data_IF_904821973193
#
_entry.id   IF_904821973193
#
_cell.length_a   1.000
_cell.length_b   1.000
_cell.length_c   1.000
_cell.angle_alpha   90.00
_cell.angle_beta   90.00
_cell.angle_gamma   90.00
#
_symmetry.space_group_name_H-M   'P 1'
#
loop_
_entity.id
_entity.type
_entity.pdbx_description
1 polymer ?
#
# COMPACT_ATOMS: atom_id res chain seq x y z
N UNK A 1 18.04 -3.84 -5.21
CA UNK A 1 16.95 -4.34 -4.97
C UNK A 1 15.61 -3.21 -4.01
N UNK A 2 16.65 -2.51 -3.51
CA UNK A 2 15.70 -1.24 -3.03
C UNK A 2 14.66 -0.37 -4.15
N UNK A 3 15.57 -0.36 -5.20
CA UNK A 3 15.25 0.11 -6.48
C UNK A 3 13.80 0.03 -7.53
N UNK A 4 13.58 -1.58 -7.03
CA UNK A 4 12.35 -2.17 -7.38
C UNK A 4 11.25 -2.04 -6.16
N UNK A 5 11.75 -1.65 -5.00
CA UNK A 5 10.95 -1.92 -3.85
C UNK A 5 10.11 0.02 -4.02
N UNK A 6 10.79 0.92 -4.68
CA UNK A 6 10.38 2.17 -5.34
C UNK A 6 10.22 2.48 -6.75
N UNK A 7 9.88 1.11 -7.53
CA UNK A 7 9.79 1.24 -8.74
C UNK A 7 8.13 1.12 -8.63
N UNK A 8 6.94 2.01 -9.76
CA UNK A 8 5.78 1.90 -9.47
C UNK A 8 5.22 0.14 -9.26
N UNK A 9 5.57 -0.68 -10.10
CA UNK A 9 5.48 -1.65 -10.10
C UNK A 9 5.61 -2.36 -8.75
N UNK A 10 6.74 -2.18 -8.14
CA UNK A 10 7.16 -2.92 -6.94
C UNK A 10 6.29 -2.11 -5.64
N UNK A 11 5.82 -1.13 -5.78
CA UNK A 11 4.80 -0.34 -4.38
C UNK A 11 3.59 -0.77 -4.56
N UNK A 12 3.11 -1.07 -6.10
CA UNK A 12 1.88 -1.76 -6.71
C UNK A 12 1.66 -2.80 -5.70
N UNK A 13 2.47 -3.68 -6.37
CA UNK A 13 2.24 -5.29 -5.48
C UNK A 13 2.81 -5.07 -4.11
N UNK A 14 3.63 -4.38 -3.81
CA UNK A 14 4.16 -4.60 -2.05
C UNK A 14 3.06 -3.55 -1.09
N UNK A 15 2.27 -3.32 -1.71
CA UNK A 15 0.97 -2.69 -0.93
C UNK A 15 -0.42 -3.37 -1.50
N UNK A 16 0.03 -4.54 -2.41
CA UNK A 16 -1.13 -5.30 -1.90
C UNK A 16 -1.01 -6.57 -1.42
N UNK A 17 0.23 -7.00 -0.85
CA UNK A 17 0.62 -7.78 -0.39
C UNK A 17 0.39 -7.13 0.99
N UNK A 18 0.81 -6.51 1.32
CA UNK A 18 0.71 -5.81 2.52
C UNK A 18 -0.78 -5.41 3.11
N UNK A 19 -1.88 -5.25 2.22
CA UNK A 19 -3.11 -5.66 2.93
C UNK A 19 -3.63 -6.61 2.92
N UNK A 20 -2.83 -8.04 2.02
CA UNK A 20 -2.96 -9.35 2.26
C UNK A 20 -2.70 -9.96 3.62
N UNK A 21 -1.36 -9.69 3.77
CA UNK A 21 -0.79 -10.14 4.72
C UNK A 21 -2.00 -9.50 6.61
N UNK A 22 -1.77 -8.14 6.45
CA UNK A 22 -2.68 -7.49 7.44
C UNK A 22 -3.90 -8.26 7.66
N UNK A 23 -4.68 -8.27 6.70
CA UNK A 23 -6.11 -9.01 6.18
C UNK A 23 -5.57 -10.56 6.70
N UNK A 24 -5.05 -11.21 6.75
CA UNK A 24 -4.62 -12.58 7.10
C UNK A 24 -4.46 -12.61 8.47
N UNK A 25 -3.22 -11.44 8.80
CA UNK A 25 -2.88 -11.73 10.45
C UNK A 25 -4.22 -11.22 11.34
N UNK A 26 -4.59 -10.38 10.96
CA UNK A 26 -6.14 -10.25 11.85
C UNK A 26 -7.15 -11.12 11.55
N UNK A 27 -7.51 -11.92 10.12
CA UNK A 27 -8.46 -13.05 10.81
C UNK A 27 -8.10 -14.28 11.34
N UNK A 28 -6.39 -14.68 11.52
CA UNK A 28 -6.11 -15.73 12.71
C UNK A 28 -6.71 -14.83 13.87
N UNK A 29 -5.90 -14.05 14.32
CA UNK A 29 -6.27 -13.52 15.76
C UNK A 29 -7.81 -13.19 16.06
N UNK A 30 -8.44 -13.09 14.99
CA UNK A 30 -10.02 -12.81 15.08
C UNK A 30 -10.59 -14.31 15.92
N UNK A 31 -9.73 -15.54 14.71
CA UNK A 31 -10.26 -16.92 15.44
C UNK A 31 -9.83 -17.13 16.84
N UNK A 32 -8.73 -16.33 17.58
CA UNK A 32 -8.29 -17.00 18.56
C UNK A 32 -9.36 -15.82 19.51
N UNK A 33 -10.35 -15.13 19.26
CA UNK A 33 -11.19 -14.22 19.84
C UNK A 33 -10.39 -12.96 20.89
N UNK A 34 -10.31 -12.09 19.76
CA UNK A 34 -10.17 -10.33 19.87
C UNK A 34 -10.81 -9.61 20.75
N UNK A 35 -10.17 -9.52 21.85
CA UNK A 35 -10.78 -8.12 22.85
C UNK A 35 -10.95 -6.62 22.00
N UNK A 36 -11.93 -5.71 22.80
CA UNK A 36 -12.50 -4.44 22.22
C UNK A 36 -11.14 -4.02 21.95
N UNK A 37 -9.81 -3.47 22.34
CA UNK A 37 -8.93 -3.33 22.17
C UNK A 37 -7.91 -3.68 21.29
N UNK A 38 -7.96 -4.89 20.50
CA UNK A 38 -7.43 -5.38 19.92
C UNK A 38 -8.15 -5.11 18.31
N UNK A 39 -9.31 -5.36 18.41
CA UNK A 39 -10.45 -5.09 17.45
C UNK A 39 -9.91 -3.54 17.10
N UNK A 40 -10.06 -2.20 17.59
CA UNK A 40 -9.44 -1.14 17.03
C UNK A 40 -8.62 -1.09 16.80
N UNK A 41 -7.52 -1.89 17.39
CA UNK A 41 -6.10 -1.54 16.68
C UNK A 41 -6.26 -2.74 15.15
N UNK A 42 -6.87 -3.78 15.25
CA UNK A 42 -7.35 -4.37 13.88
C UNK A 42 -7.48 -3.62 12.83
N UNK A 43 -8.64 -2.88 12.68
CA UNK A 43 -9.47 -1.90 12.31
C UNK A 43 -8.28 -0.67 11.49
N UNK A 44 -7.50 -0.35 12.59
CA UNK A 44 -6.89 0.66 12.25
C UNK A 44 -5.57 0.36 11.25
N UNK A 45 -5.15 -0.81 11.78
CA UNK A 45 -4.31 -1.31 10.96
C UNK A 45 -4.64 -1.50 9.38
N UNK A 46 -5.67 -2.08 9.30
CA UNK A 46 -6.71 -2.40 7.96
C UNK A 46 -6.86 -1.11 7.47
N UNK A 47 -7.19 -0.07 7.92
CA UNK A 47 -7.40 1.18 7.25
C UNK A 47 -6.14 1.90 6.51
N UNK A 48 -5.18 1.63 7.63
CA UNK A 48 -3.47 2.46 6.99
C UNK A 48 -3.30 1.26 6.11
N UNK A 49 -3.41 0.06 5.98
CA UNK A 49 -2.98 -0.52 4.47
C UNK A 49 -3.73 -0.38 3.73
N UNK A 50 -4.96 -0.06 3.82
CA UNK A 50 -5.81 0.11 2.48
C UNK A 50 -5.17 1.55 1.84
N UNK A 51 -5.27 2.31 3.06
CA UNK A 51 -4.59 4.04 2.71
C UNK A 51 -3.32 3.79 2.12
N UNK A 52 -2.30 2.86 2.06
CA UNK A 52 -1.28 2.45 1.47
C UNK A 52 -1.62 2.33 -0.21
N UNK A 53 -2.07 1.82 0.10
CA UNK A 53 -2.54 1.14 -1.28
C UNK A 53 -3.02 2.02 -2.34
N UNK A 54 -4.24 2.90 -1.44
CA UNK A 54 -4.70 4.36 -2.18
C UNK A 54 -3.56 4.69 -2.45
N UNK A 55 -2.91 5.23 -1.50
CA UNK A 55 -1.99 6.43 -2.00
C UNK A 55 -0.85 6.02 -3.47
N UNK A 56 -0.45 4.56 -3.10
CA UNK A 56 -0.02 3.87 -4.13
C UNK A 56 -0.82 4.11 -5.93
N UNK A 57 -1.58 3.70 -5.57
CA UNK A 57 -2.36 3.61 -7.16
C UNK A 57 -3.21 4.70 -7.43
N UNK A 58 -4.02 5.74 -6.43
CA UNK A 58 -4.50 6.69 -6.56
C UNK A 58 -4.42 7.97 -6.54
N UNK A 59 -3.27 8.36 -5.69
CA UNK A 59 -2.56 9.38 -5.64
C UNK A 59 -1.37 9.37 -6.28
N UNK A 60 -1.43 9.18 -7.12
CA UNK A 60 -0.06 9.03 -8.31
C UNK A 60 0.12 10.35 -8.31
N UNK A 61 0.74 10.58 -7.65
CA UNK A 61 1.42 12.16 -8.03
C UNK A 61 2.62 11.86 -9.08
N UNK A 62 2.51 12.63 -10.47
CA UNK A 62 3.28 12.15 -11.46
C UNK A 62 5.06 12.21 -10.79
N UNK A 63 5.52 11.62 -11.61
CA UNK A 63 7.07 12.18 -12.18
C UNK A 63 7.01 10.87 -13.05
N UNK A 64 6.36 11.09 -14.48
CA UNK A 64 6.93 10.85 -15.45
C UNK A 64 5.95 11.73 -16.49
N UNK A 65 6.37 12.37 -17.47
CA UNK A 65 7.95 12.62 -18.29
C UNK A 65 8.15 14.16 -17.62
N UNK A 66 9.53 14.45 -17.40
CA UNK A 66 9.75 15.68 -17.65
C UNK A 66 9.83 15.98 -19.41
N UNK A 67 8.46 16.29 -20.23
CA UNK A 67 8.20 16.47 -21.38
C UNK A 67 9.20 17.45 -21.98
N UNK A 68 10.80 17.47 -22.13
CA UNK A 68 11.78 17.75 -22.75
C UNK A 68 11.54 18.21 -23.46
N UNK A 69 10.45 19.05 -23.89
CA UNK A 69 10.64 19.62 -25.68
C UNK A 69 11.59 20.04 -26.22
N UNK A 70 12.29 19.45 -26.46
CA UNK A 70 13.52 19.82 -27.51
C UNK A 70 12.77 20.02 -28.66
N UNK A 71 12.02 20.56 -29.09
CA UNK A 71 11.85 21.27 -30.33
C UNK A 71 13.20 21.80 -30.64
N UNK A 72 14.23 21.36 -31.36
CA UNK A 72 14.64 21.29 -32.45
C UNK A 72 14.05 21.55 -33.72
N UNK A 73 13.59 22.80 -34.26
CA UNK A 73 13.59 23.20 -35.21
C UNK A 73 13.84 24.69 -35.81
#
# INVERSE_FOLDING_TARGET
MLKLLFSSWGAEWGTAGLVFFVSAAVGRFAAEGMNTLQWCGAITAILAAITAAVAVRVWKTEPAEAKVRIDRD
#
